data_IF_096700405954
#
_entry.id   IF_096700405954
#
_cell.length_a   1.000
_cell.length_b   1.000
_cell.length_c   1.000
_cell.angle_alpha   90.00
_cell.angle_beta   90.00
_cell.angle_gamma   90.00
#
_symmetry.space_group_name_H-M   'P 1'
#
loop_
_entity.id
_entity.type
_entity.pdbx_description
1 polymer ?
#
# COMPACT_ATOMS: atom_id res chain seq x y z
N UNK A 1 25.36 -2.47 -23.59
CA UNK A 1 25.73 -1.76 -22.73
C UNK A 1 25.70 -2.51 -20.74
N UNK A 2 24.74 -3.02 -20.32
CA UNK A 2 24.53 -3.87 -19.59
C UNK A 2 25.44 -5.19 -19.86
N UNK A 3 25.08 -5.96 -21.32
CA UNK A 3 25.76 -7.18 -21.46
C UNK A 3 27.49 -6.87 -22.06
N UNK A 4 27.63 -5.92 -22.42
CA UNK A 4 28.79 -5.61 -23.07
C UNK A 4 29.46 -5.43 -21.52
N UNK A 5 29.01 -4.59 -20.29
CA UNK A 5 29.83 -4.29 -19.51
C UNK A 5 29.91 -5.36 -18.29
N UNK A 6 28.72 -6.67 -18.11
CA UNK A 6 29.07 -8.13 -17.31
C UNK A 6 30.65 -8.69 -18.55
N UNK A 7 30.60 -8.45 -19.61
CA UNK A 7 31.09 -9.07 -20.76
C UNK A 7 32.70 -8.31 -19.71
N UNK A 8 32.92 -7.79 -20.08
CA UNK A 8 33.66 -6.97 -19.92
C UNK A 8 34.61 -6.60 -18.21
N UNK A 9 33.79 -7.12 -17.31
CA UNK A 9 34.55 -7.87 -16.19
C UNK A 9 34.45 -8.69 -16.43
N UNK A 10 34.15 -9.75 -16.74
CA UNK A 10 34.59 -11.41 -17.19
C UNK A 10 35.58 -11.41 -17.39
N UNK A 11 35.99 -10.42 -18.75
CA UNK A 11 37.33 -10.64 -19.93
C UNK A 11 38.32 -9.93 -19.27
N UNK A 12 38.03 -8.66 -18.52
CA UNK A 12 39.56 -7.76 -17.91
C UNK A 12 39.67 -8.36 -16.41
N UNK A 13 39.11 -9.56 -16.02
CA UNK A 13 39.90 -9.91 -14.81
C UNK A 13 40.13 -11.97 -15.53
N UNK A 14 41.22 -12.00 -15.49
CA UNK A 14 41.59 -13.27 -16.29
C UNK A 14 42.23 -14.32 -15.66
N UNK A 15 41.45 -14.26 -14.17
CA UNK A 15 41.51 -15.28 -13.37
C UNK A 15 40.16 -15.58 -12.56
N UNK A 16 40.15 -16.77 -12.24
CA UNK A 16 38.62 -16.80 -11.92
C UNK A 16 38.33 -16.50 -10.62
N UNK A 17 39.51 -17.01 -9.59
CA UNK A 17 39.12 -16.18 -8.67
C UNK A 17 39.25 -15.08 -7.97
N UNK A 18 39.79 -14.16 -9.25
CA UNK A 18 39.31 -12.50 -8.92
C UNK A 18 38.12 -11.76 -9.32
N UNK A 19 37.39 -12.38 -10.48
CA UNK A 19 36.14 -12.50 -11.41
C UNK A 19 35.04 -12.44 -9.31
N UNK A 20 35.43 -13.65 -8.97
CA UNK A 20 34.59 -13.79 -8.10
C UNK A 20 34.51 -12.56 -6.69
N UNK A 21 35.61 -12.24 -6.67
CA UNK A 21 35.83 -11.13 -5.42
C UNK A 21 35.14 -10.10 -6.42
N UNK A 22 35.25 -9.81 -7.37
CA UNK A 22 34.50 -8.51 -8.00
C UNK A 22 33.23 -8.34 -7.68
N UNK A 23 32.36 -9.59 -8.19
CA UNK A 23 30.78 -10.20 -7.79
C UNK A 23 30.61 -9.85 -6.17
N UNK A 24 31.53 -10.64 -5.59
CA UNK A 24 31.15 -10.31 -4.19
C UNK A 24 31.37 -9.46 -3.49
N UNK A 25 32.03 -8.23 -4.15
CA UNK A 25 32.37 -6.55 -3.37
C UNK A 25 31.26 -5.85 -4.67
N UNK A 26 31.10 -6.37 -5.32
CA UNK A 26 29.70 -5.65 -6.15
C UNK A 26 28.72 -5.53 -5.93
N UNK A 27 28.55 -4.66 -4.60
CA UNK A 27 26.91 -4.22 -4.09
C UNK A 27 25.78 -4.43 -5.13
N UNK A 28 24.63 -3.84 -4.64
CA UNK A 28 23.54 -3.83 -5.40
C UNK A 28 23.24 -3.12 -6.74
N UNK A 29 24.30 -2.03 -6.63
CA UNK A 29 24.21 -0.78 -8.19
C UNK A 29 24.53 -1.81 -8.78
N UNK A 30 25.39 -2.79 -9.05
CA UNK A 30 25.81 -3.95 -10.50
C UNK A 30 24.94 -4.44 -10.88
N UNK A 31 23.76 -5.28 -9.67
CA UNK A 31 22.82 -5.76 -10.32
C UNK A 31 21.70 -4.77 -10.70
N UNK A 32 21.32 -3.85 -10.21
CA UNK A 32 20.38 -2.85 -10.97
C UNK A 32 20.58 -2.55 -12.27
N UNK A 33 21.72 -2.16 -12.99
CA UNK A 33 22.52 -1.85 -13.81
C UNK A 33 22.43 -3.03 -14.85
N UNK A 34 23.05 -4.18 -14.23
CA UNK A 34 22.63 -5.70 -15.31
C UNK A 34 21.70 -6.03 -15.39
N UNK A 35 20.31 -5.89 -14.62
CA UNK A 35 19.10 -6.62 -14.52
C UNK A 35 18.82 -6.67 -16.37
N UNK A 36 19.05 -5.80 -17.04
CA UNK A 36 18.75 -6.11 -18.12
C UNK A 36 19.53 -7.01 -19.22
N UNK A 37 20.81 -7.33 -18.83
CA UNK A 37 21.32 -8.70 -19.28
C UNK A 37 20.67 -9.95 -18.99
N UNK A 38 19.89 -9.93 -17.90
CA UNK A 38 19.48 -11.16 -17.29
C UNK A 38 17.71 -11.71 -18.29
N UNK A 39 17.26 -10.77 -19.30
CA UNK A 39 16.34 -10.80 -20.10
C UNK A 39 16.55 -11.66 -21.11
N UNK A 40 15.65 -12.29 -22.43
CA UNK A 40 16.20 -12.83 -23.60
C UNK A 40 16.92 -12.23 -24.67
N UNK A 41 18.13 -12.82 -24.75
CA UNK A 41 19.27 -12.57 -25.81
C UNK A 41 18.58 -12.59 -27.23
N UNK A 42 17.80 -12.80 -27.67
CA UNK A 42 17.38 -12.93 -28.70
C UNK A 42 15.94 -11.96 -29.19
N UNK A 43 15.33 -11.39 -28.38
CA UNK A 43 14.66 -10.44 -28.33
C UNK A 43 14.91 -8.86 -28.15
N UNK A 44 16.37 -9.16 -27.34
CA UNK A 44 17.07 -7.75 -27.53
C UNK A 44 17.99 -7.72 -28.75
N UNK A 45 18.38 -8.63 -28.95
CA UNK A 45 19.01 -8.58 -30.47
C UNK A 45 18.02 -8.04 -31.26
N UNK A 46 16.99 -8.65 -31.93
CA UNK A 46 16.11 -7.61 -33.03
C UNK A 46 15.56 -6.47 -32.40
N UNK A 47 15.38 -6.17 -31.43
CA UNK A 47 14.92 -4.50 -30.80
C UNK A 47 16.23 -3.47 -31.20
N UNK A 48 17.62 -4.12 -30.85
CA UNK A 48 18.60 -3.49 -31.29
C UNK A 48 19.01 -3.34 -32.91
N UNK A 49 18.68 -4.28 -33.35
CA UNK A 49 18.81 -4.34 -35.31
C UNK A 49 18.04 -3.48 -35.30
N UNK A 50 16.74 -3.75 -35.22
CA UNK A 50 15.23 -2.40 -35.14
C UNK A 50 15.58 -1.33 -35.38
N UNK A 51 16.69 -1.05 -34.44
CA UNK A 51 16.76 0.64 -34.11
C UNK A 51 18.28 0.99 -33.90
N UNK A 52 19.09 0.09 -34.77
CA UNK A 52 20.49 0.32 -35.49
C UNK A 52 20.98 1.94 -35.62
N UNK A 53 20.34 2.18 -36.18
CA UNK A 53 20.85 3.64 -36.74
C UNK A 53 21.06 4.85 -35.45
N UNK A 54 19.60 4.54 -34.26
CA UNK A 54 19.61 5.81 -33.08
C UNK A 54 20.81 4.71 -32.18
N UNK A 55 20.77 3.42 -31.91
CA UNK A 55 21.58 2.86 -30.94
C UNK A 55 23.08 3.29 -31.56
N UNK A 56 23.63 2.96 -32.89
CA UNK A 56 25.23 3.31 -33.04
C UNK A 56 25.34 4.94 -32.58
N UNK A 57 24.40 5.63 -32.61
CA UNK A 57 24.69 7.48 -32.44
C UNK A 57 24.86 7.23 -30.87
N UNK A 58 23.68 6.80 -30.47
CA UNK A 58 23.97 7.03 -28.66
C UNK A 58 24.91 6.23 -28.29
N UNK A 59 25.70 4.91 -28.79
CA UNK A 59 26.70 4.38 -28.42
C UNK A 59 28.03 5.30 -28.92
N UNK A 60 28.20 5.71 -29.80
CA UNK A 60 29.28 6.85 -30.27
C UNK A 60 29.74 8.01 -29.16
N UNK A 61 28.04 8.55 -28.96
CA UNK A 61 27.78 9.75 -28.03
C UNK A 61 28.95 9.45 -26.73
N UNK A 62 28.27 8.18 -26.32
CA UNK A 62 28.74 7.53 -25.01
C UNK A 62 30.17 6.90 -24.94
N UNK A 63 31.08 6.87 -25.75
CA UNK A 63 32.50 6.63 -26.09
C UNK A 63 32.94 7.89 -25.89
N UNK A 64 32.22 8.94 -26.77
CA UNK A 64 33.03 10.13 -26.70
C UNK A 64 33.46 10.73 -25.15
N UNK A 65 32.15 10.40 -24.32
CA UNK A 65 32.18 11.24 -22.96
C UNK A 65 32.71 10.25 -22.28
N UNK A 66 33.34 8.83 -22.62
CA UNK A 66 34.51 8.08 -21.49
C UNK A 66 36.12 8.40 -22.09
N UNK A 67 35.75 8.45 -23.40
CA UNK A 67 37.57 9.26 -23.55
C UNK A 67 37.71 10.38 -22.89
N UNK A 68 36.65 11.79 -23.10
CA UNK A 68 36.64 12.66 -22.29
C UNK A 68 37.03 12.37 -20.97
N UNK A 69 36.21 11.83 -20.10
CA UNK A 69 36.39 11.38 -18.90
C UNK A 69 37.82 10.32 -18.56
N UNK A 70 38.47 9.94 -19.22
CA UNK A 70 39.58 8.84 -19.56
C UNK A 70 40.67 10.49 -19.54
N UNK A 71 40.49 11.15 -19.63
CA UNK A 71 41.52 12.73 -20.54
C UNK A 71 41.44 13.25 -19.40
N UNK A 72 40.20 13.13 -18.51
CA UNK A 72 40.72 14.55 -17.33
C UNK A 72 41.61 13.36 -16.18
N UNK A 73 40.88 12.36 -15.90
CA UNK A 73 41.92 11.53 -14.77
C UNK A 73 43.27 11.54 -15.52
N UNK A 74 43.79 11.26 -16.44
CA UNK A 74 44.85 11.24 -17.37
C UNK A 74 45.65 12.92 -17.12
N UNK A 75 45.38 14.02 -17.01
CA UNK A 75 45.41 15.51 -16.37
C UNK A 75 45.65 15.80 -15.14
N UNK A 76 45.02 14.50 -14.02
CA UNK A 76 44.73 14.93 -12.68
C UNK A 76 44.00 16.06 -12.26
N UNK A 77 42.73 16.60 -13.54
CA UNK A 77 41.90 17.44 -13.00
C UNK A 77 40.68 17.24 -11.92
N UNK A 78 41.21 17.16 -10.86
CA UNK A 78 39.86 16.70 -9.74
C UNK A 78 38.76 18.07 -10.41
N UNK A 79 39.10 19.10 -10.45
CA UNK A 79 37.87 20.48 -10.42
C UNK A 79 36.93 19.96 -11.53
N UNK A 80 37.26 19.31 -13.11
CA UNK A 80 36.82 18.54 -13.99
C UNK A 80 35.98 18.18 -13.68
N UNK A 81 36.61 16.79 -13.08
CA UNK A 81 35.66 15.40 -12.25
C UNK A 81 34.76 15.93 -11.68
N UNK A 82 35.29 16.68 -10.72
CA UNK A 82 33.95 16.90 -9.78
C UNK A 82 32.92 17.46 -10.73
N UNK A 83 33.38 18.20 -11.48
CA UNK A 83 32.32 19.19 -12.09
C UNK A 83 31.65 18.64 -12.77
N UNK A 84 31.87 17.69 -13.60
CA UNK A 84 31.27 17.04 -13.96
C UNK A 84 30.72 15.40 -13.39
N UNK A 85 31.05 15.06 -12.22
CA UNK A 85 30.00 14.22 -11.24
C UNK A 85 29.03 14.89 -10.45
N UNK A 86 28.92 16.40 -10.27
CA UNK A 86 28.03 17.47 -9.91
C UNK A 86 26.89 17.17 -10.91
N UNK A 87 26.94 17.31 -12.40
CA UNK A 87 26.25 17.12 -13.25
C UNK A 87 25.40 15.48 -13.38
N UNK A 88 26.66 14.97 -13.56
CA UNK A 88 25.99 13.83 -13.46
C UNK A 88 25.03 13.35 -12.19
N UNK A 89 25.14 13.61 -11.18
CA UNK A 89 24.35 13.70 -10.14
C UNK A 89 23.10 14.29 -10.19
N UNK A 90 22.73 15.76 -10.75
CA UNK A 90 22.15 16.53 -11.02
C UNK A 90 21.49 16.20 -11.90
N UNK A 91 21.41 15.28 -12.94
CA UNK A 91 20.87 14.67 -13.50
C UNK A 91 20.03 14.00 -13.40
N UNK A 92 20.91 12.89 -12.76
CA UNK A 92 19.83 11.87 -12.19
C UNK A 92 18.62 12.38 -11.13
N UNK A 93 19.53 13.37 -10.12
CA UNK A 93 18.36 13.30 -8.58
C UNK A 93 17.07 14.02 -9.76
N UNK A 94 17.35 14.83 -10.81
CA UNK A 94 16.28 15.83 -11.73
C UNK A 94 15.62 14.48 -12.52
N UNK A 95 16.24 13.76 -12.92
CA UNK A 95 15.78 12.17 -13.63
C UNK A 95 14.66 11.39 -12.63
N UNK A 96 15.11 11.39 -11.02
CA UNK A 96 14.47 10.70 -9.77
C UNK A 96 13.33 11.15 -9.90
N UNK A 97 13.45 12.89 -9.33
CA UNK A 97 12.33 14.05 -9.42
C UNK A 97 11.39 14.11 -10.80
N UNK A 98 11.55 14.11 -11.87
CA UNK A 98 11.04 14.01 -12.76
C UNK A 98 9.80 12.76 -12.82
N UNK A 99 10.73 11.48 -12.72
CA UNK A 99 10.13 9.98 -12.74
C UNK A 99 8.97 10.32 -11.68
N UNK A 100 9.52 10.21 -10.78
CA UNK A 100 8.66 10.72 -9.15
C UNK A 100 7.60 11.68 -9.82
N UNK A 101 7.94 13.04 -10.37
CA UNK A 101 7.12 14.05 -10.75
C UNK A 101 5.72 14.06 -11.80
N UNK A 102 6.02 13.21 -12.51
CA UNK A 102 5.46 12.35 -13.77
C UNK A 102 4.21 11.28 -12.67
N UNK A 103 4.46 10.73 -11.88
CA UNK A 103 3.70 10.08 -10.79
C UNK A 103 3.72 11.36 -9.69
N UNK A 104 3.19 12.26 -9.28
CA UNK A 104 2.81 13.28 -8.13
C UNK A 104 3.79 14.02 -8.06
N UNK A 105 3.70 15.44 -8.89
CA UNK A 105 3.82 16.50 -8.41
C UNK A 105 3.73 16.89 -6.83
N UNK A 106 4.23 16.66 -5.94
CA UNK A 106 4.15 17.24 -4.62
C UNK A 106 5.86 17.29 -4.10
N UNK A 107 6.44 19.25 -3.97
CA UNK A 107 7.77 19.40 -3.34
C UNK A 107 7.88 18.58 -1.73
N UNK A 108 8.84 17.78 -2.11
CA UNK A 108 9.56 17.57 -0.68
C UNK A 108 9.80 18.92 0.12
N UNK A 109 9.27 19.53 1.01
CA UNK A 109 9.27 19.76 2.01
C UNK A 109 8.43 19.08 3.32
N UNK A 110 8.98 18.95 4.21
CA UNK A 110 8.49 18.02 5.60
C UNK A 110 7.84 18.89 5.67
N UNK A 111 5.81 18.55 5.57
CA UNK A 111 5.20 18.77 6.50
C UNK A 111 4.68 17.71 7.05
N UNK A 112 4.07 17.37 8.27
CA UNK A 112 2.95 16.42 8.78
C UNK A 112 1.75 16.30 7.90
N UNK A 113 1.55 15.38 8.39
CA UNK A 113 0.50 14.99 7.05
C UNK A 113 -1.15 16.35 7.11
N UNK A 114 -0.84 16.17 6.09
CA UNK A 114 -2.81 17.42 5.60
C UNK A 114 -3.06 16.79 4.32
N UNK A 115 -2.71 15.95 4.00
CA UNK A 115 -3.81 15.88 2.85
C UNK A 115 -5.62 15.35 3.30
N UNK A 116 -5.38 16.30 2.24
CA UNK A 116 -7.89 16.34 2.28
C UNK A 116 -8.17 15.45 1.43
N UNK A 117 -8.96 14.71 1.66
CA UNK A 117 -9.87 14.12 0.78
C UNK A 117 -10.91 14.42 0.79
N UNK A 118 -11.52 14.69 -0.29
CA UNK A 118 -13.08 14.97 -0.74
C UNK A 118 -14.09 14.10 -1.61
N UNK A 119 -14.91 13.65 -0.45
CA UNK A 119 -16.02 12.55 -0.48
C UNK A 119 -17.12 13.14 -1.17
N UNK A 120 -17.43 13.22 -2.91
CA UNK A 120 -18.67 12.94 -3.47
C UNK A 120 -19.91 11.83 -3.05
N UNK A 121 -20.62 12.49 -3.50
CA UNK A 121 -21.90 11.47 -3.51
C UNK A 121 -21.87 10.35 -3.83
N UNK A 122 -22.08 9.09 -3.54
CA UNK A 122 -22.01 8.29 -3.86
C UNK A 122 -23.34 7.27 -4.41
N UNK A 123 -23.54 6.96 -5.74
CA UNK A 123 -25.21 6.46 -5.67
C UNK A 123 -25.60 4.87 -5.83
N UNK A 124 -24.42 4.20 -6.27
CA UNK A 124 -24.41 2.69 -5.90
C UNK A 124 -22.62 2.04 -5.95
N UNK A 125 -22.49 1.42 -5.62
CA UNK A 125 -20.80 0.27 -5.24
C UNK A 125 -21.20 -0.63 -5.71
N UNK A 126 -20.36 -0.55 -7.18
CA UNK A 126 -20.00 -2.19 -8.01
C UNK A 126 -19.17 -2.47 -8.60
N UNK A 127 -18.69 -2.96 -8.55
CA UNK A 127 -17.23 -3.72 -9.58
C UNK A 127 -16.46 -5.29 -8.97
N UNK A 128 -15.54 -5.35 -9.37
CA UNK A 128 -14.40 -6.59 -9.03
C UNK A 128 -12.86 -5.25 -8.49
N UNK A 129 -12.44 -5.55 -7.63
CA UNK A 129 -11.18 -5.11 -6.95
C UNK A 129 -10.62 -5.85 -6.74
N UNK A 130 -9.33 -5.45 -6.27
CA UNK A 130 -8.27 -6.12 -5.83
C UNK A 130 -7.69 -5.45 -4.20
N UNK A 131 -7.54 -6.26 -3.64
CA UNK A 131 -6.98 -5.24 -2.10
C UNK A 131 -5.15 -5.65 -1.39
N UNK A 132 -4.65 -4.71 -1.27
CA UNK A 132 -3.55 -5.01 -0.29
C UNK A 132 -3.26 -5.98 0.99
N UNK A 133 -2.90 -7.01 0.95
CA UNK A 133 -3.07 -7.22 2.61
C UNK A 133 -2.61 -6.37 3.36
N UNK A 134 -3.16 -6.68 4.75
CA UNK A 134 -2.94 -5.60 5.88
C UNK A 134 -0.99 -6.34 6.24
N UNK A 135 -0.43 -4.88 6.90
CA UNK A 135 0.99 -5.43 7.02
C UNK A 135 1.41 -6.41 8.01
N UNK A 136 0.45 -7.21 8.90
CA UNK A 136 0.89 -8.18 10.26
C UNK A 136 0.83 -9.27 8.86
N UNK A 137 -0.45 -9.69 8.25
CA UNK A 137 -0.53 -11.07 7.20
C UNK A 137 0.54 -10.61 6.52
N UNK A 138 1.41 -9.75 6.02
CA UNK A 138 2.14 -9.55 5.16
C UNK A 138 3.23 -10.28 5.57
N UNK A 139 3.55 -9.86 6.94
CA UNK A 139 4.83 -10.15 7.09
C UNK A 139 4.75 -11.33 7.79
N UNK A 140 3.83 -11.96 8.57
CA UNK A 140 3.42 -13.37 9.14
C UNK A 140 3.99 -14.36 7.45
N UNK A 141 3.07 -13.80 6.64
CA UNK A 141 3.57 -14.44 5.48
C UNK A 141 4.73 -14.76 4.58
N UNK A 142 5.40 -13.72 4.86
CA UNK A 142 7.20 -13.37 4.87
C UNK A 142 7.80 -14.26 5.84
N UNK A 143 7.76 -14.02 7.02
CA UNK A 143 8.68 -15.10 7.82
C UNK A 143 7.90 -16.34 7.75
N UNK A 144 6.89 -17.12 7.30
CA UNK A 144 6.79 -18.05 6.75
C UNK A 144 7.90 -18.40 5.57
N UNK A 145 7.65 -17.58 4.54
CA UNK A 145 8.65 -17.84 3.01
C UNK A 145 9.86 -18.33 3.43
N UNK A 146 10.52 -17.03 4.34
CA UNK A 146 11.77 -17.30 5.06
C UNK A 146 12.39 -18.62 5.52
N UNK A 147 10.94 -19.25 6.81
CA UNK A 147 11.20 -20.57 7.28
C UNK A 147 11.47 -21.59 6.01
N UNK A 148 10.62 -21.70 4.96
CA UNK A 148 10.28 -22.61 3.73
C UNK A 148 11.78 -22.50 2.76
N UNK A 149 11.99 -21.78 3.02
CA UNK A 149 13.15 -21.52 1.05
C UNK A 149 12.60 -21.42 0.22
N UNK A 150 13.31 -20.72 -0.81
CA UNK A 150 12.76 -20.68 -2.07
C UNK A 150 12.65 -19.36 -2.80
N UNK A 151 11.91 -18.97 -4.28
CA UNK A 151 12.38 -18.02 -4.68
C UNK A 151 10.77 -17.61 -4.75
N UNK A 152 10.33 -16.71 -4.32
CA UNK A 152 8.58 -16.11 -4.00
C UNK A 152 8.92 -14.82 -4.52
N UNK A 153 7.25 -14.57 -5.63
CA UNK A 153 6.66 -13.25 -5.85
C UNK A 153 5.53 -13.69 -5.01
N UNK A 154 5.66 -12.52 -4.12
CA UNK A 154 4.21 -11.98 -3.23
C UNK A 154 3.82 -10.78 -3.78
N UNK A 155 2.31 -10.65 -4.09
CA UNK A 155 1.41 -10.11 -5.14
C UNK A 155 0.92 -9.62 -3.19
N UNK A 156 0.00 -7.82 -4.16
CA UNK A 156 -0.62 -7.46 -3.03
C UNK A 156 0.23 -6.58 -1.68
N UNK A 157 1.81 -7.10 -2.10
CA UNK A 157 2.06 -6.52 -0.87
C UNK A 157 2.12 -5.45 0.00
N UNK A 158 1.67 -4.73 0.91
CA UNK A 158 1.71 -3.28 1.09
C UNK A 158 2.70 -2.60 1.19
N UNK A 159 2.93 -1.28 0.77
CA UNK A 159 3.86 -0.38 0.88
C UNK A 159 3.26 0.98 1.85
N UNK A 160 3.45 0.22 2.95
CA UNK A 160 3.35 1.16 4.55
C UNK A 160 4.49 0.95 5.33
N UNK A 161 4.83 1.73 6.02
CA UNK A 161 5.88 2.11 6.93
C UNK A 161 6.72 0.84 7.23
N UNK A 162 5.72 0.03 7.90
CA UNK A 162 5.96 -1.11 8.94
C UNK A 162 6.56 -2.67 8.05
N UNK A 163 6.09 -2.53 6.89
CA UNK A 163 6.36 -3.34 5.96
C UNK A 163 7.78 -2.86 5.75
N UNK A 164 7.66 -1.40 5.05
CA UNK A 164 8.71 -1.55 4.47
C UNK A 164 10.46 -1.52 5.26
N UNK A 165 9.92 -0.98 7.10
CA UNK A 165 10.75 -1.14 7.47
C UNK A 165 11.44 -2.59 8.08
N UNK A 166 10.58 -3.46 8.26
CA UNK A 166 11.02 -5.24 8.19
C UNK A 166 11.63 -5.35 6.65
N UNK A 167 11.54 -5.08 5.48
CA UNK A 167 11.62 -5.27 4.64
C UNK A 167 13.54 -5.00 4.48
N UNK A 168 13.59 -3.31 4.73
CA UNK A 168 15.07 -3.02 5.14
C UNK A 168 15.95 -3.55 5.87
N UNK A 169 15.43 -4.63 7.12
CA UNK A 169 15.98 -5.34 7.83
C UNK A 169 16.28 -6.15 7.59
N UNK A 170 15.70 -6.99 6.55
CA UNK A 170 15.82 -8.39 5.90
C UNK A 170 17.07 -8.07 4.92
N UNK A 171 16.81 -6.98 3.91
CA UNK A 171 18.01 -6.39 3.44
C UNK A 171 19.32 -6.41 4.12
N UNK A 172 19.56 -5.67 5.45
CA UNK A 172 20.53 -5.32 5.88
C UNK A 172 21.30 -6.58 6.73
N UNK A 173 19.71 -7.41 7.15
CA UNK A 173 20.63 -8.93 7.47
C UNK A 173 20.80 -9.79 5.79
N UNK A 174 21.53 -9.40 5.37
CA UNK A 174 21.57 -9.88 4.03
C UNK A 174 20.57 -10.98 2.79
N UNK A 175 19.48 -10.66 3.40
CA UNK A 175 18.34 -11.27 2.60
C UNK A 175 18.26 -10.70 1.32
N UNK A 176 18.44 -11.45 0.25
CA UNK A 176 18.04 -10.97 -1.36
C UNK A 176 16.72 -10.72 -1.30
N UNK A 177 16.13 -9.45 -1.04
CA UNK A 177 14.62 -8.85 -1.46
C UNK A 177 14.06 -8.02 -2.57
N UNK A 178 13.62 -7.80 -3.54
CA UNK A 178 13.17 -6.61 -4.62
C UNK A 178 12.06 -6.40 -4.44
N UNK A 179 11.98 -4.87 -4.65
CA UNK A 179 10.46 -4.34 -4.38
C UNK A 179 10.25 -4.16 -3.02
N UNK A 180 9.29 -3.85 -2.78
CA UNK A 180 7.82 -3.61 -3.19
C UNK A 180 7.38 -2.78 -4.55
N UNK A 181 7.64 -3.47 -5.55
CA UNK A 181 7.22 -1.85 -6.79
C UNK A 181 5.52 -2.26 -7.24
N UNK A 182 4.78 -1.62 -6.94
CA UNK A 182 3.33 -1.76 -7.24
C UNK A 182 2.60 -2.91 -6.54
N UNK A 183 3.00 -2.92 -5.11
CA UNK A 183 2.77 -3.98 -4.38
C UNK A 183 3.17 -5.58 -5.15
N UNK A 184 4.20 -5.78 -5.71
CA UNK A 184 5.21 -6.92 -6.11
C UNK A 184 5.91 -6.96 -5.18
N UNK A 185 6.61 -7.88 -4.65
CA UNK A 185 7.88 -8.47 -3.89
C UNK A 185 8.53 -9.21 -4.02
N UNK A 186 9.71 -9.20 -4.72
CA UNK A 186 10.39 -10.42 -4.93
C UNK A 186 11.61 -10.76 -3.98
N UNK A 187 11.40 -12.28 -3.58
CA UNK A 187 11.66 -12.58 -1.79
C UNK A 187 13.05 -13.41 -2.53
N UNK A 188 14.04 -13.98 -2.00
CA UNK A 188 15.07 -14.79 -2.29
C UNK A 188 15.74 -15.49 -1.22
N UNK A 189 14.72 -16.92 -0.50
CA UNK A 189 15.27 -17.20 0.32
C UNK A 189 16.46 -18.53 0.54
N UNK A 190 16.58 -19.19 -0.77
CA UNK A 190 17.31 -20.24 -1.23
C UNK A 190 17.67 -20.25 -3.24
N UNK A 191 18.47 -20.62 -3.24
CA UNK A 191 19.02 -21.16 -4.68
C UNK A 191 18.38 -21.51 -5.59
N UNK A 192 17.31 -22.21 -5.38
CA UNK A 192 15.92 -22.90 -5.86
C UNK A 192 15.51 -22.14 -7.44
N UNK A 193 15.30 -22.94 -8.14
CA UNK A 193 14.93 -22.56 -9.91
C UNK A 193 13.71 -22.21 -9.87
N UNK A 194 12.99 -22.89 -9.15
CA UNK A 194 11.61 -22.58 -9.49
C UNK A 194 10.80 -21.23 -8.74
N UNK A 195 10.14 -20.27 -9.46
CA UNK A 195 9.67 -19.22 -8.80
C UNK A 195 8.06 -19.78 -8.56
N UNK A 196 8.07 -19.27 -7.38
CA UNK A 196 6.93 -19.28 -6.90
C UNK A 196 5.57 -18.18 -6.67
N UNK A 197 4.51 -17.86 -7.45
CA UNK A 197 3.77 -16.47 -7.19
C UNK A 197 2.68 -17.08 -6.25
N UNK A 198 2.56 -16.36 -4.89
CA UNK A 198 1.85 -16.25 -3.91
C UNK A 198 1.31 -14.94 -3.70
N UNK A 199 -0.27 -14.10 -4.01
CA UNK A 199 -1.20 -13.31 -3.38
C UNK A 199 -1.37 -13.55 -2.65
N UNK A 200 -1.14 -12.76 -1.55
CA UNK A 200 -1.36 -12.25 -0.48
C UNK A 200 -3.07 -11.97 0.37
N UNK A 201 -3.71 -12.21 1.52
CA UNK A 201 -5.18 -12.03 1.77
C UNK A 201 -5.22 -10.53 1.37
N UNK A 202 -7.03 -10.25 1.14
CA UNK A 202 -7.03 -8.73 0.77
C UNK A 202 -7.40 -8.19 2.77
N UNK A 203 -6.85 -7.28 2.99
CA UNK A 203 -6.81 -6.62 4.43
C UNK A 203 -7.83 -6.59 4.94
N UNK A 204 -8.11 -7.15 6.25
CA UNK A 204 -9.82 -6.70 6.43
C UNK A 204 -10.31 -5.39 7.12
N UNK A 205 -9.03 -4.55 7.13
CA UNK A 205 -10.16 -3.16 7.56
C UNK A 205 -10.55 -2.59 6.03
N UNK A 206 -9.70 -2.99 5.11
CA UNK A 206 -9.87 -2.36 3.85
C UNK A 206 -11.53 -3.21 3.22
N UNK A 207 -11.42 -4.73 3.46
CA UNK A 207 -12.90 -5.21 3.12
C UNK A 207 -14.28 -4.79 3.72
N UNK A 208 -14.01 -4.54 5.30
CA UNK A 208 -14.79 -3.60 6.13
C UNK A 208 -15.25 -2.39 5.59
N UNK A 209 -14.35 -1.63 5.21
CA UNK A 209 -14.74 -0.77 4.53
C UNK A 209 -15.40 -0.40 3.13
N UNK A 210 -15.23 -1.57 2.45
CA UNK A 210 -16.22 -1.49 1.26
C UNK A 210 -17.37 -2.13 2.01
N UNK A 211 -17.41 -2.93 2.84
CA UNK A 211 -18.79 -3.72 3.44
C UNK A 211 -19.58 -2.26 3.64
N UNK A 212 -18.78 -1.41 4.62
CA UNK A 212 -19.71 -0.44 5.19
C UNK A 212 -19.93 0.75 4.07
N UNK A 213 -19.57 0.89 2.96
CA UNK A 213 -19.93 1.32 1.56
C UNK A 213 -20.98 0.77 0.88
N UNK A 214 -21.03 -0.46 0.83
CA UNK A 214 -21.80 -1.46 0.08
C UNK A 214 -23.25 -1.25 0.74
N UNK A 215 -23.38 -1.54 2.00
CA UNK A 215 -24.35 -1.77 2.77
C UNK A 215 -25.21 -0.38 2.53
N UNK A 216 -24.79 0.44 2.53
CA UNK A 216 -25.22 2.02 2.54
C UNK A 216 -25.71 2.42 1.54
N UNK A 217 -25.91 1.52 0.48
CA UNK A 217 -26.27 1.92 -1.25
C UNK A 217 -27.06 0.93 -1.72
N UNK A 218 -28.49 0.51 -1.36
CA UNK A 218 -29.47 -0.28 -1.89
C UNK A 218 -29.22 -0.68 -3.55
N UNK A 219 -28.66 -2.37 -3.85
CA UNK A 219 -28.59 -3.13 -4.69
C UNK A 219 -27.11 -2.82 -4.86
N UNK A 220 -26.52 -2.98 -3.88
CA UNK A 220 -24.57 -2.49 -4.50
C UNK A 220 -24.15 -3.69 -4.39
N UNK A 221 -22.72 -4.30 -4.82
CA UNK A 221 -22.28 -5.34 -4.87
C UNK A 221 -20.54 -5.40 -5.35
N UNK A 222 -19.96 -5.53 -4.14
CA UNK A 222 -18.37 -5.92 -4.82
C UNK A 222 -17.81 -7.40 -4.55
N UNK A 223 -17.07 -7.69 -5.47
CA UNK A 223 -16.26 -8.59 -5.71
C UNK A 223 -14.59 -8.48 -5.49
N UNK A 224 -14.11 -8.73 -4.09
CA UNK A 224 -12.96 -8.60 -3.45
C UNK A 224 -12.05 -9.74 -4.12
N UNK A 225 -10.92 -9.32 -4.65
CA UNK A 225 -10.40 -10.99 -5.25
C UNK A 225 -9.30 -11.19 -4.35
N UNK A 226 -9.21 -12.09 -3.46
CA UNK A 226 -8.11 -12.71 -2.06
C UNK A 226 -7.45 -13.39 -3.09
N UNK A 227 -5.86 -13.34 -2.45
CA UNK A 227 -5.20 -14.48 -2.92
C UNK A 227 -4.63 -15.46 -2.51
N UNK A 228 -4.29 -17.03 -3.06
CA UNK A 228 -3.97 -18.04 -2.82
C UNK A 228 -4.01 -18.02 -1.10
N UNK A 229 -4.25 -18.88 -0.39
CA UNK A 229 -4.46 -18.68 1.25
C UNK A 229 -5.33 -19.69 2.09
N UNK A 230 -5.16 -20.33 2.01
CA UNK A 230 -5.83 -21.55 3.24
C UNK A 230 -6.98 -20.71 4.30
N UNK A 231 -7.54 -19.98 4.05
CA UNK A 231 -8.78 -18.85 4.79
C UNK A 231 -9.80 -19.92 4.37
N UNK A 232 -10.10 -21.23 4.95
CA UNK A 232 -11.52 -21.91 4.76
C UNK A 232 -12.44 -20.66 5.82
N UNK A 233 -11.85 -19.64 6.06
CA UNK A 233 -12.66 -19.45 7.21
C UNK A 233 -12.18 -17.85 6.78
N UNK A 234 -13.26 -16.89 7.36
CA UNK A 234 -13.32 -15.58 7.24
C UNK A 234 -12.11 -14.85 8.56
N UNK A 235 -11.33 -14.33 8.26
CA UNK A 235 -10.71 -13.40 9.57
C UNK A 235 -11.67 -12.76 10.86
N UNK A 236 -11.50 -12.93 11.94
CA UNK A 236 -12.73 -12.51 13.48
C UNK A 236 -13.11 -11.13 13.02
N UNK A 237 -12.62 -10.38 12.13
CA UNK A 237 -13.21 -8.98 12.06
C UNK A 237 -14.33 -9.07 11.04
N UNK A 238 -14.43 -9.95 10.21
CA UNK A 238 -15.16 -10.00 9.07
C UNK A 238 -16.26 -11.08 9.53
N UNK A 239 -15.98 -11.77 10.47
CA UNK A 239 -17.21 -13.08 10.97
C UNK A 239 -17.72 -12.36 12.09
N UNK A 240 -17.47 -11.44 12.94
CA UNK A 240 -17.98 -10.43 13.46
C UNK A 240 -19.23 -9.26 12.68
N UNK A 241 -18.83 -8.71 11.72
CA UNK A 241 -19.30 -8.15 10.63
C UNK A 241 -20.23 -9.08 10.44
N UNK A 242 -20.48 -9.87 9.69
CA UNK A 242 -21.51 -11.43 9.45
C UNK A 242 -22.51 -11.49 10.21
N UNK A 243 -22.07 -11.66 11.43
CA UNK A 243 -22.94 -11.77 12.90
C UNK A 243 -23.69 -9.96 12.87
N UNK A 244 -22.82 -9.19 13.02
CA UNK A 244 -23.62 -7.94 13.37
C UNK A 244 -24.88 -7.85 12.12
N UNK A 245 -24.60 -8.33 10.49
CA UNK A 245 -25.72 -8.49 9.75
C UNK A 245 -24.82 -8.27 8.27
N UNK A 246 -23.83 -7.60 8.34
CA UNK A 246 -23.21 -6.90 7.13
C UNK A 246 -23.04 -8.45 6.10
N UNK A 247 -23.44 -8.55 4.58
CA UNK A 247 -23.35 -9.26 3.86
C UNK A 247 -22.24 -9.74 3.25
N UNK A 248 -21.38 -10.47 4.02
CA UNK A 248 -19.90 -10.49 3.46
C UNK A 248 -19.79 -12.76 3.48
N UNK A 249 -19.75 -12.55 2.12
CA UNK A 249 -19.28 -14.11 1.85
C UNK A 249 -18.09 -14.68 1.48
N UNK A 250 -17.21 -15.44 1.69
CA UNK A 250 -16.30 -16.11 1.19
C UNK A 250 -17.09 -16.95 -0.39
N UNK A 251 -16.52 -16.91 -1.07
CA UNK A 251 -17.11 -17.38 -2.47
C UNK A 251 -15.62 -18.01 -3.26
N UNK A 252 -15.33 -19.52 -2.75
CA UNK A 252 -14.16 -19.92 -3.21
C UNK A 252 -12.58 -19.25 -2.40
N UNK A 253 -11.93 -18.09 -3.37
CA UNK A 253 -11.02 -17.42 -3.05
C UNK A 253 -11.12 -16.18 -2.59
N UNK A 254 -12.43 -16.21 -3.49
CA UNK A 254 -12.95 -14.45 -3.47
C UNK A 254 -14.20 -13.75 -2.24
N UNK A 255 -13.68 -12.86 -1.94
CA UNK A 255 -14.84 -11.86 -1.01
C UNK A 255 -16.17 -11.57 -1.60
N UNK A 256 -17.18 -12.06 -1.59
CA UNK A 256 -18.69 -11.26 -2.26
C UNK A 256 -18.91 -10.72 -0.71
N UNK A 257 -19.13 -9.04 -1.14
CA UNK A 257 -19.88 -7.81 -0.16
C UNK A 257 -21.10 -7.52 -0.98
N UNK A 258 -22.26 -7.96 -0.31
CA UNK A 258 -23.46 -6.99 -1.01
C UNK A 258 -23.78 -6.32 -0.21
N UNK A 259 -24.85 -5.84 -0.09
CA UNK A 259 -26.42 -4.44 0.49
C UNK A 259 -26.26 -5.75 1.37
N UNK A 260 -26.38 -5.04 2.49
CA UNK A 260 -26.96 -5.80 4.00
C UNK A 260 -28.07 -4.91 4.47
N UNK A 261 -29.05 -5.36 5.45
CA UNK A 261 -30.13 -5.33 5.69
C UNK A 261 -29.35 -5.46 7.22
N UNK A 262 -29.15 -4.28 7.51
CA UNK A 262 -28.79 -4.44 9.10
C UNK A 262 -29.85 -4.04 9.84
N UNK A 263 -30.16 -5.04 11.22
CA UNK A 263 -31.06 -5.22 12.09
C UNK A 263 -31.12 -3.48 12.78
N UNK A 264 -32.82 -3.54 13.14
CA UNK A 264 -32.75 -2.15 14.02
C UNK A 264 -32.84 -2.61 15.36
N UNK A 265 -32.17 -3.29 16.01
CA UNK A 265 -32.23 -4.06 17.43
C UNK A 265 -30.79 -3.40 18.25
N UNK A 266 -30.58 -3.55 19.33
CA UNK A 266 -29.51 -3.35 20.04
C UNK A 266 -28.59 -4.39 20.54
N UNK A 267 -27.98 -4.42 19.90
CA UNK A 267 -26.74 -5.71 19.72
C UNK A 267 -25.59 -5.51 20.56
N UNK A 268 -25.29 -6.71 21.47
CA UNK A 268 -23.86 -6.91 22.19
C UNK A 268 -22.85 -7.43 21.93
N UNK A 269 -22.01 -6.85 21.30
CA UNK A 269 -20.63 -7.36 20.93
C UNK A 269 -19.69 -7.46 22.08
N UNK A 270 -19.28 -8.96 22.22
CA UNK A 270 -17.91 -8.93 23.49
C UNK A 270 -16.66 -9.42 22.67
N UNK A 271 -15.82 -8.06 22.64
CA UNK A 271 -14.53 -8.33 21.33
C UNK A 271 -13.73 -9.60 22.35
N UNK A 272 -13.28 -10.40 22.00
CA UNK A 272 -12.05 -11.37 23.17
C UNK A 272 -10.79 -10.68 23.39
N UNK A 273 -10.38 -10.66 24.04
CA UNK A 273 -8.79 -9.98 24.62
C UNK A 273 -7.74 -10.75 23.82
N UNK A 274 -7.75 -9.71 22.32
CA UNK A 274 -5.99 -9.63 21.62
C UNK A 274 -7.08 -10.53 19.98
N UNK A 275 -8.13 -10.48 20.12
CA UNK A 275 -8.49 -10.98 18.94
C UNK A 275 -8.45 -9.99 17.78
N UNK A 276 -8.75 -8.51 17.53
CA UNK A 276 -9.15 -7.72 17.35
C UNK A 276 -7.62 -6.66 17.06
N UNK A 277 -7.46 -5.86 16.42
CA UNK A 277 -6.44 -4.81 15.87
C UNK A 277 -6.65 -3.39 16.87
N UNK A 278 -6.01 -2.38 17.00
CA UNK A 278 -6.89 -1.32 17.04
C UNK A 278 -7.42 -0.59 15.79
N UNK A 279 -7.06 -0.99 14.98
CA UNK A 279 -7.57 -0.13 12.89
C UNK A 279 -8.99 -1.73 13.00
N UNK A 280 -8.96 -2.86 13.25
CA UNK A 280 -9.83 -3.56 13.03
C UNK A 280 -11.26 -2.99 14.03
N UNK A 281 -10.67 -2.56 15.41
CA UNK A 281 -11.52 -2.18 16.21
C UNK A 281 -12.42 -1.03 15.72
N UNK A 282 -11.69 -0.10 15.44
CA UNK A 282 -11.91 1.08 14.26
C UNK A 282 -13.25 0.43 13.55
N UNK A 283 -12.95 -0.26 12.55
CA UNK A 283 -14.21 -0.73 11.35
C UNK A 283 -15.21 -1.24 12.28
N UNK A 284 -14.79 -1.97 12.92
CA UNK A 284 -16.42 -2.38 13.83
C UNK A 284 -17.58 -1.63 14.42
N UNK A 285 -16.43 -0.25 15.09
CA UNK A 285 -17.09 1.23 15.49
C UNK A 285 -17.69 1.24 14.33
N UNK A 286 -16.92 1.90 12.86
CA UNK A 286 -17.36 2.31 11.71
C UNK A 286 -18.77 1.65 10.92
N UNK A 287 -18.81 0.49 11.49
CA UNK A 287 -19.76 -0.18 11.09
C UNK A 287 -20.94 0.17 11.88
N UNK A 288 -20.78 0.00 13.27
CA UNK A 288 -21.94 0.32 13.82
C UNK A 288 -22.57 1.45 13.52
N UNK A 289 -21.82 2.90 13.02
CA UNK A 289 -22.65 3.82 12.53
C UNK A 289 -23.64 3.78 11.37
N UNK A 290 -23.63 2.77 10.73
CA UNK A 290 -24.44 2.54 9.84
C UNK A 290 -25.71 1.56 10.43
N UNK A 291 -26.97 1.72 9.62
CA UNK A 291 -28.42 1.45 9.63
C UNK A 291 -29.00 2.26 10.88
N UNK A 292 -29.45 1.72 11.70
CA UNK A 292 -30.97 2.36 13.11
C UNK A 292 -30.29 1.34 14.26
N UNK A 293 -29.49 0.59 14.00
CA UNK A 293 -29.02 -0.80 15.39
C UNK A 293 -28.48 0.43 16.50
N UNK A 294 -27.80 -0.10 17.23
CA UNK A 294 -26.89 0.48 18.51
C UNK A 294 -26.34 -0.97 18.95
N UNK A 295 -25.47 -0.28 18.59
CA UNK A 295 -24.09 -1.32 19.15
C UNK A 295 -23.21 -1.19 19.77
N UNK A 296 -23.65 -2.30 21.23
CA UNK A 296 -22.59 -2.12 22.41
C UNK A 296 -21.36 -3.18 22.14
N UNK A 297 -20.37 -2.48 21.49
CA UNK A 297 -19.33 -3.31 21.62
C UNK A 297 -18.04 -2.71 23.19
N UNK A 298 -18.20 -4.18 23.94
CA UNK A 298 -17.41 -4.60 25.12
C UNK A 298 -16.02 -5.00 24.79
N UNK A 299 -14.84 -4.29 25.14
CA UNK A 299 -13.30 -4.42 25.07
C UNK A 299 -13.18 -4.60 26.55
N UNK A 300 -11.79 -5.29 26.40
CA UNK A 300 -10.72 -4.77 27.77
C UNK A 300 -10.50 -3.35 27.79
N UNK A 301 -10.39 -2.81 29.48
CA UNK A 301 -10.46 -1.68 29.81
C UNK A 301 -9.13 -0.73 29.07
N UNK A 302 -8.17 -1.51 28.84
CA UNK A 302 -6.73 -0.94 28.24
C UNK A 302 -7.14 -0.56 26.49
N UNK A 303 -7.89 -2.00 26.04
CA UNK A 303 -7.58 -1.24 24.63
C UNK A 303 -8.48 -0.31 24.47
N UNK A 304 -9.81 -0.68 25.13
CA UNK A 304 -11.17 0.62 24.94
C UNK A 304 -10.17 1.89 25.28
N UNK A 305 -9.24 2.16 25.97
CA UNK A 305 -8.93 3.43 26.70
C UNK A 305 -7.78 3.97 24.95
N UNK A 306 -7.05 3.27 24.73
CA UNK A 306 -6.35 3.04 23.45
C UNK A 306 -7.36 3.35 22.40
N UNK A 307 -8.65 2.92 21.96
CA UNK A 307 -9.19 2.81 21.03
C UNK A 307 -10.30 4.16 21.03
N UNK A 308 -10.22 4.75 22.16
CA UNK A 308 -11.27 6.00 23.04
C UNK A 308 -10.51 6.81 22.36
N UNK A 309 -9.12 7.28 22.39
CA UNK A 309 -8.09 8.31 22.18
C UNK A 309 -8.44 8.77 20.70
N UNK A 310 -8.20 7.35 19.63
CA UNK A 310 -8.22 7.33 18.35
C UNK A 310 -9.47 7.64 18.03
N UNK A 311 -10.88 7.61 18.39
CA UNK A 311 -11.97 7.96 17.65
C UNK A 311 -12.39 9.52 18.65
N UNK A 312 -11.63 10.28 19.03
CA UNK A 312 -11.81 11.59 19.45
C UNK A 312 -12.06 12.21 18.35
N UNK A 313 -11.55 12.31 17.25
CA UNK A 313 -11.92 13.03 15.71
C UNK A 313 -13.64 12.84 15.60
N UNK A 314 -13.70 11.53 15.69
CA UNK A 314 -15.31 11.14 15.11
C UNK A 314 -16.48 12.04 16.12
N UNK A 315 -16.10 11.74 17.77
CA UNK A 315 -16.51 12.81 18.61
C UNK A 315 -16.32 14.04 18.57
N UNK A 316 -15.68 14.60 18.16
CA UNK A 316 -15.78 15.71 17.75
C UNK A 316 -16.63 16.44 16.75
N UNK A 317 -16.43 15.50 15.97
CA UNK A 317 -16.93 15.92 14.92
C UNK A 317 -18.60 15.41 15.06
N UNK A 318 -19.12 15.26 16.14
CA UNK A 318 -20.39 14.71 16.66
C UNK A 318 -21.26 13.64 15.97
N UNK A 319 -20.18 12.94 15.82
CA UNK A 319 -21.21 11.21 15.82
C UNK A 319 -20.89 10.50 16.84
N UNK A 320 -22.13 9.93 17.02
CA UNK A 320 -23.21 9.41 17.96
C UNK A 320 -22.40 8.23 18.92
N UNK A 321 -21.32 8.47 19.19
CA UNK A 321 -20.49 7.54 19.84
C UNK A 321 -20.32 7.78 21.37
N UNK A 322 -20.51 7.19 21.90
CA UNK A 322 -20.09 7.38 23.42
C UNK A 322 -19.16 6.25 24.08
N UNK A 323 -18.63 6.70 25.32
CA UNK A 323 -18.02 5.51 25.77
C UNK A 323 -19.06 5.78 27.79
N UNK A 324 -19.50 4.21 27.85
CA UNK A 324 -20.55 4.30 28.83
C UNK A 324 -19.44 4.04 30.47
N UNK A 325 -20.31 4.64 31.46
CA UNK A 325 -19.63 4.37 32.65
C UNK A 325 -18.43 3.80 33.44
N UNK A 326 -19.28 2.26 32.51
CA UNK A 326 -17.92 1.26 33.40
C UNK A 326 -16.53 1.54 32.75
N UNK A 327 -16.47 1.84 31.48
CA UNK A 327 -15.37 2.54 30.60
C UNK A 327 -14.54 1.01 30.46
N UNK A 328 -15.44 0.19 29.95
CA UNK A 328 -14.96 -0.84 29.46
C UNK A 328 -16.10 -1.27 27.73
N UNK A 329 -17.11 -0.12 27.79
CA UNK A 329 -18.38 -0.60 27.09
C UNK A 329 -18.57 0.99 26.13
N UNK A 330 -18.13 0.72 24.12
CA UNK A 330 -18.72 1.77 23.23
C UNK A 330 -19.85 1.35 23.12
N UNK A 331 -20.63 2.47 22.97
CA UNK A 331 -22.05 2.45 22.41
C UNK A 331 -22.09 3.46 20.99
N UNK A 332 -22.55 2.36 20.02
CA UNK A 332 -22.27 3.60 18.86
C UNK A 332 -23.85 3.21 18.33
N UNK A 333 -24.18 4.18 18.22
CA UNK A 333 -25.79 4.53 17.67
C UNK A 333 -25.53 4.85 16.08
N UNK A 334 -26.54 4.29 15.44
CA UNK A 334 -26.86 4.03 14.00
C UNK A 334 -27.40 5.29 13.68
N UNK A 335 -27.16 5.84 12.38
CA UNK A 335 -27.64 6.34 11.49
C UNK A 335 -29.05 6.72 11.26
N UNK A 336 -30.06 7.22 12.28
CA UNK A 336 -31.54 7.39 12.14
C UNK A 336 -31.26 8.72 10.83
N UNK A 337 -31.57 8.35 9.54
CA UNK A 337 -31.67 9.30 8.30
C UNK A 337 -32.72 10.90 9.21
N UNK A 338 -33.25 10.67 9.74
CA UNK A 338 -34.31 12.34 10.23
C UNK A 338 -33.80 13.05 11.24
N UNK A 339 -32.53 13.01 11.93
CA UNK A 339 -32.25 13.51 13.20
C UNK A 339 -30.89 14.13 13.44
N UNK A 340 -29.75 13.66 12.23
CA UNK A 340 -28.29 13.19 12.19
C UNK A 340 -27.67 14.19 11.63
N UNK A 341 -26.81 15.25 11.99
CA UNK A 341 -26.02 16.17 11.01
C UNK A 341 -24.70 15.59 10.57
N UNK A 342 -24.82 15.50 9.91
CA UNK A 342 -23.70 15.21 8.68
C UNK A 342 -23.01 16.33 8.64
N UNK A 343 -21.43 16.30 9.45
CA UNK A 343 -20.45 16.99 9.58
C UNK A 343 -20.13 17.41 8.28
N UNK A 344 -19.57 18.64 7.58
CA UNK A 344 -19.22 18.85 6.45
C UNK A 344 -17.49 18.95 6.18
N UNK A 345 -16.94 18.64 7.50
CA UNK A 345 -15.31 18.75 7.86
C UNK A 345 -15.69 17.64 8.79
N UNK A 346 -14.30 16.60 8.60
CA UNK A 346 -14.16 16.03 9.03
C UNK A 346 -12.44 15.68 9.69
N UNK A 347 -11.93 16.23 10.93
CA UNK A 347 -10.50 16.29 11.08
C UNK A 347 -9.91 14.90 11.48
N UNK A 348 -9.26 13.64 10.62
CA UNK A 348 -8.56 12.63 11.27
C UNK A 348 -7.55 12.87 11.90
N UNK A 349 -6.50 14.13 12.07
CA UNK A 349 -5.70 14.11 13.44
C UNK A 349 -4.11 13.34 12.41
N UNK A 350 -4.27 13.08 11.16
CA UNK A 350 -3.02 12.24 10.86
C UNK A 350 -3.50 10.62 10.47
N UNK A 351 -4.90 9.95 11.01
CA UNK A 351 -4.66 8.65 11.26
C UNK A 351 -5.77 8.49 9.94
N UNK A 352 -4.70 7.58 9.08
CA UNK A 352 -5.37 7.49 7.57
C UNK A 352 -6.25 6.23 7.64
N UNK A 353 -6.15 5.45 8.90
CA UNK A 353 -7.45 4.24 8.85
C UNK A 353 -8.53 4.82 8.78
N UNK A 354 -8.82 6.54 10.06
CA UNK A 354 -9.75 6.78 10.52
C UNK A 354 -10.38 7.93 9.49
N UNK A 355 -9.41 8.00 8.14
CA UNK A 355 -9.93 8.91 7.21
C UNK A 355 -10.36 7.51 6.19
N UNK A 356 -9.78 6.85 5.77
CA UNK A 356 -10.59 5.73 5.08
C UNK A 356 -11.85 5.33 5.82
N UNK A 357 -11.79 4.90 6.99
CA UNK A 357 -13.55 4.77 7.43
C UNK A 357 -14.43 5.81 7.31
N UNK A 358 -13.92 6.89 7.43
CA UNK A 358 -14.40 8.02 7.10
C UNK A 358 -14.97 7.93 5.79
N UNK A 359 -14.11 7.74 4.64
CA UNK A 359 -14.70 7.68 3.10
C UNK A 359 -16.11 7.06 3.29
N UNK A 360 -15.72 5.72 3.97
CA UNK A 360 -16.71 4.48 3.72
C UNK A 360 -17.66 4.85 4.81
N UNK A 361 -18.10 5.70 5.52
CA UNK A 361 -18.92 5.88 6.22
C UNK A 361 -19.68 7.33 5.62
N UNK A 362 -19.24 8.18 5.15
CA UNK A 362 -19.78 9.21 4.00
C UNK A 362 -20.68 8.91 2.82
N UNK A 363 -20.54 7.32 2.37
CA UNK A 363 -20.73 7.12 1.25
C UNK A 363 -22.02 7.13 1.81
N UNK A 364 -22.67 6.37 3.45
CA UNK A 364 -24.08 6.23 3.53
C UNK A 364 -25.10 7.33 3.87
N UNK A 365 -24.44 8.32 3.55
CA UNK A 365 -25.01 9.94 3.96
C UNK A 365 -25.66 10.62 3.17
N UNK A 366 -25.32 10.11 1.96
CA UNK A 366 -25.48 10.86 0.76
C UNK A 366 -24.88 12.68 0.65
N UNK A 367 -23.99 13.07 1.22
CA UNK A 367 -23.59 14.13 1.37
C UNK A 367 -22.16 14.28 1.22
N UNK A 368 -21.51 15.29 0.26
CA UNK A 368 -20.61 15.54 0.14
C UNK A 368 -19.22 16.35 1.36
N UNK A 369 -18.22 15.46 1.90
CA UNK A 369 -17.55 16.36 2.90
C UNK A 369 -15.96 16.56 2.67
N UNK A 370 -15.02 16.92 3.61
CA UNK A 370 -14.09 17.18 3.45
C UNK A 370 -13.59 16.20 4.69
N UNK A 371 -12.73 15.73 4.41
CA UNK A 371 -12.00 14.83 5.73
C UNK A 371 -10.31 14.98 5.74
N UNK A 372 -10.56 16.24 6.77
CA UNK A 372 -8.71 16.53 6.86
C UNK A 372 -7.63 15.87 7.62
N UNK A 373 -5.86 16.01 7.79
CA UNK A 373 -5.11 15.67 7.92
C UNK A 373 -5.56 13.89 8.45
N UNK A 374 -5.34 13.42 7.07
CA UNK A 374 -5.38 11.79 6.30
C UNK A 374 -4.71 11.48 6.39
N UNK A 375 -3.76 11.89 7.01
CA UNK A 375 -1.90 11.38 7.03
C UNK A 375 -1.67 10.95 5.80
N UNK A 376 -0.28 9.99 5.89
CA UNK A 376 -0.17 9.55 4.85
C UNK A 376 -1.11 8.36 4.20
N UNK A 377 -2.14 8.87 3.59
CA UNK A 377 -3.10 7.76 3.70
C UNK A 377 -3.13 6.91 1.77
N UNK A 378 -2.96 8.03 1.21
CA UNK A 378 -1.80 7.06 -0.37
C UNK A 378 -0.83 6.48 -0.11
N UNK A 379 0.08 6.88 1.28
CA UNK A 379 1.43 5.62 1.55
C UNK A 379 0.84 4.11 1.84
N UNK A 380 -0.22 4.48 2.65
CA UNK A 380 -1.36 3.51 3.88
C UNK A 380 -1.67 2.47 2.94
N UNK A 381 -2.31 3.59 2.18
CA UNK A 381 -3.04 2.54 1.19
C UNK A 381 -3.24 2.80 -0.89
N UNK A 382 -2.33 2.13 -0.58
CA UNK A 382 -1.89 2.99 -2.41
C UNK A 382 -2.87 2.33 -3.48
N UNK A 383 -3.11 3.14 -4.17
CA UNK A 383 -4.54 2.61 -5.40
C UNK A 383 -6.15 2.48 -4.42
N UNK A 384 -6.19 2.71 -3.47
CA UNK A 384 -7.29 2.64 -3.08
C UNK A 384 -8.44 3.69 -2.99
N UNK A 385 -7.80 4.78 -3.45
CA UNK A 385 -8.30 5.90 -4.11
C UNK A 385 -9.32 5.96 -5.33
N UNK A 386 -8.33 5.03 -6.10
CA UNK A 386 -8.30 4.68 -7.75
C UNK A 386 -9.74 3.34 -7.67
N UNK A 387 -9.58 2.58 -6.48
CA UNK A 387 -10.40 1.44 -6.15
C UNK A 387 -11.89 2.15 -6.22
N UNK A 388 -11.77 3.26 -5.03
CA UNK A 388 -13.05 4.16 -4.83
C UNK A 388 -13.61 4.46 -5.85
N UNK A 389 -13.11 5.11 -6.81
CA UNK A 389 -13.46 5.93 -8.11
C UNK A 389 -14.25 4.69 -8.77
N UNK A 390 -13.38 3.71 -9.37
CA UNK A 390 -13.68 2.64 -10.05
C UNK A 390 -15.48 1.50 -9.67
N UNK A 391 -15.21 1.86 -8.03
CA UNK A 391 -16.33 1.23 -7.57
C UNK A 391 -17.57 1.88 -7.80
N UNK A 392 -17.33 3.72 -7.87
CA UNK A 392 -18.82 4.79 -8.24
C UNK A 392 -18.57 5.30 -6.76
N UNK A 393 -17.61 5.29 -5.84
CA UNK A 393 -17.60 6.75 -5.21
C UNK A 393 -16.54 7.44 -5.43
N UNK A 394 -17.16 9.02 -5.81
CA UNK A 394 -15.97 9.92 -6.19
C UNK A 394 -15.45 10.38 -4.68
N UNK A 395 -13.97 10.27 -5.20
CA UNK A 395 -12.85 10.40 -4.27
C UNK A 395 -12.00 11.08 -4.75
N UNK A 396 -11.70 12.37 -4.38
CA UNK A 396 -10.43 13.05 -4.53
C UNK A 396 -9.18 13.26 -3.60
N UNK A 397 -8.21 12.93 -3.60
CA UNK A 397 -7.19 13.40 -2.89
C UNK A 397 -6.30 14.77 -2.79
N UNK A 398 -6.77 15.98 -2.41
CA UNK A 398 -5.90 17.20 -2.46
C UNK A 398 -4.85 17.03 -1.62
N UNK A 399 -3.46 17.55 -2.35
CA UNK A 399 -2.17 17.92 -1.14
C UNK A 399 -3.03 19.30 -1.04
N UNK A 400 -2.39 19.75 0.33
CA UNK A 400 -3.11 21.20 0.87
C UNK A 400 -1.69 22.23 -0.49
N UNK A 401 -2.54 22.66 -1.14
CA UNK A 401 -1.27 23.77 -1.62
C UNK A 401 -1.27 24.94 -0.48
N UNK A 402 -0.52 24.75 0.61
CA UNK A 402 -0.30 25.59 1.17
C UNK A 402 -0.58 27.37 0.89
N UNK A 403 -1.41 27.94 1.21
CA UNK A 403 -1.72 29.60 0.69
C UNK A 403 -1.07 30.66 1.39
#
# INVERSE_FOLDING_TARGET
LAYTLVNTLVESVGEPDRSQQVFDFAAGGFADFSRIASSDPVMWRDIFLANRDATVAVLDHYMTDLQQMRALLLRADGDALQARFRQAKQVRDDFIRRFRNGQCSVSETASRGSEVLTVGVAVRVFGRCQLSADSESALECLDEILKEGGTWQLENFPDDRHALQRLQALRLGGVPVSGPDNGSLLVFSDVGQDMRQLSLPADPVQVAALAIAATALEGSGVRVIAGEGGAAQLPELLDTLQGIGYNIMLEGRDILIGTAALPDERLALNVPVGSLTDDQCLALVAAGLVGRQVLDIRLDKVFCDRVWQRLQPWVAAGLPIERAADGDTLEVSGLRRDRMTVPNQIDCRGDSVLAMLSVAWLTSTQHAAYINGAGEYRQRFPGLAAIWHRLGVPLAVLSEVVS
#
